data_IF_050201036534
#
_entry.id   IF_050201036534
#
_cell.length_a   1.000
_cell.length_b   1.000
_cell.length_c   1.000
_cell.angle_alpha   90.00
_cell.angle_beta   90.00
_cell.angle_gamma   90.00
#
_symmetry.space_group_name_H-M   'P 1'
#
loop_
_entity.id
_entity.type
_entity.pdbx_description
1 polymer ?
#
# COMPACT_ATOMS: atom_id res chain seq x y z
N UNK A 1 -6.64 8.63 7.62
CA UNK A 1 -6.31 7.31 7.56
C UNK A 1 -5.14 7.15 6.67
N UNK A 2 -3.74 6.74 6.25
CA UNK A 2 -3.21 6.80 5.63
C UNK A 2 -3.15 5.41 4.16
N UNK A 3 -4.35 5.96 3.33
CA UNK A 3 -4.09 5.01 2.18
C UNK A 3 -3.24 4.90 1.22
N UNK A 4 -3.21 4.13 0.43
CA UNK A 4 -2.58 3.76 -0.81
C UNK A 4 -3.38 4.70 -2.35
N UNK A 5 -2.98 5.82 -2.61
CA UNK A 5 -3.08 6.19 -3.67
C UNK A 5 -3.65 5.06 -5.07
N UNK A 6 -2.90 4.32 -5.03
CA UNK A 6 -2.99 3.48 -6.38
C UNK A 6 -4.16 1.85 -5.97
N UNK A 7 -3.57 1.48 -5.15
CA UNK A 7 -4.70 -0.07 -4.59
C UNK A 7 -5.69 0.44 -3.48
N UNK A 8 -5.89 1.45 -3.08
CA UNK A 8 -6.92 1.83 -2.22
C UNK A 8 -6.66 0.94 -0.81
N UNK A 9 -5.74 0.60 -0.45
CA UNK A 9 -5.09 -0.33 0.68
C UNK A 9 -4.81 0.06 2.01
N UNK A 10 -5.73 0.60 3.26
CA UNK A 10 -5.71 1.36 4.30
C UNK A 10 -5.20 -0.01 5.29
N UNK A 11 -4.80 0.73 6.57
CA UNK A 11 -4.32 -0.10 7.97
C UNK A 11 -5.58 -1.32 8.10
N UNK A 12 -4.97 -1.96 9.24
CA UNK A 12 -6.22 -3.22 9.56
C UNK A 12 -5.15 -3.53 10.75
N UNK A 13 -7.06 -3.74 11.32
CA UNK A 13 -6.20 -4.25 13.38
C UNK A 13 -6.14 -5.30 13.36
N UNK A 14 -5.01 -5.88 13.53
CA UNK A 14 -4.40 -7.52 13.45
C UNK A 14 -3.96 -7.54 15.04
N UNK A 15 -5.46 -9.00 15.34
CA UNK A 15 -4.48 -9.18 16.96
C UNK A 15 -3.33 -10.22 16.60
N UNK A 16 -2.39 -10.59 17.80
CA UNK A 16 -1.80 -11.33 17.93
C UNK A 16 -1.64 -12.80 19.00
N UNK A 17 -0.59 -12.99 18.69
CA UNK A 17 -0.93 -14.94 19.49
C UNK A 17 0.73 -15.00 20.17
N UNK A 18 0.36 -15.06 21.52
CA UNK A 18 1.42 -15.35 22.31
C UNK A 18 1.75 -16.79 22.73
N UNK A 19 3.11 -17.24 22.39
CA UNK A 19 3.86 -18.41 22.59
C UNK A 19 4.21 -18.99 23.86
N UNK A 20 3.66 -17.82 25.03
CA UNK A 20 3.81 -18.42 26.60
C UNK A 20 3.35 -19.40 27.06
N UNK A 21 1.96 -19.69 26.82
CA UNK A 21 1.51 -20.93 27.07
C UNK A 21 1.26 -22.00 25.79
N UNK A 22 0.94 -23.24 26.54
CA UNK A 22 0.99 -24.63 25.46
C UNK A 22 0.17 -23.74 23.97
N UNK A 23 1.32 -24.22 23.02
CA UNK A 23 0.57 -24.02 21.91
C UNK A 23 -0.71 -24.45 21.43
N UNK A 24 -1.27 -25.10 22.53
CA UNK A 24 -3.23 -25.97 22.06
C UNK A 24 -3.85 -24.82 22.55
N UNK A 25 -3.69 -24.06 23.29
CA UNK A 25 -4.43 -22.48 23.69
C UNK A 25 -4.31 -21.54 23.42
N UNK A 26 -5.54 -21.07 22.56
CA UNK A 26 -5.75 -19.87 22.02
C UNK A 26 -5.22 -18.70 23.21
N UNK A 27 -4.32 -18.00 23.15
CA UNK A 27 -3.71 -16.90 24.20
C UNK A 27 -3.49 -15.41 22.93
N UNK A 28 -4.99 -14.76 22.96
CA UNK A 28 -4.53 -13.67 21.87
C UNK A 28 -3.33 -12.54 23.25
N UNK A 29 -2.97 -12.14 22.01
CA UNK A 29 -2.30 -10.65 22.69
C UNK A 29 -2.98 -9.76 21.87
N UNK A 30 -3.36 -8.12 22.59
CA UNK A 30 -4.05 -7.18 22.17
C UNK A 30 -4.06 -7.09 20.90
N UNK A 31 -5.25 -6.01 20.07
CA UNK A 31 -5.57 -5.69 18.93
C UNK A 31 -4.54 -4.44 18.46
N UNK A 32 -3.50 -4.84 17.39
CA UNK A 32 -2.53 -3.61 17.46
C UNK A 32 -3.10 -3.20 15.94
N UNK A 33 -2.65 -1.75 15.57
CA UNK A 33 -3.02 -1.67 14.46
C UNK A 33 -1.79 -1.75 13.34
N UNK A 34 -1.97 -2.61 12.10
CA UNK A 34 -0.47 -3.24 11.10
C UNK A 34 -0.94 -1.85 9.98
N UNK A 35 0.04 -0.42 10.08
CA UNK A 35 0.44 0.07 9.22
C UNK A 35 0.90 -0.52 7.89
N UNK A 36 0.12 0.33 6.75
CA UNK A 36 0.55 -0.24 5.32
C UNK A 36 2.27 0.51 5.21
N UNK A 37 3.04 -0.32 4.72
CA UNK A 37 4.62 0.39 4.17
C UNK A 37 4.15 1.37 3.07
N UNK A 38 3.92 2.51 3.53
CA UNK A 38 3.70 3.51 2.19
C UNK A 38 5.29 4.29 1.68
N UNK A 39 5.67 4.56 1.07
CA UNK A 39 6.53 5.45 0.71
C UNK A 39 6.32 7.15 -0.60
N UNK A 40 6.99 8.03 -0.28
CA UNK A 40 7.17 9.07 -0.97
C UNK A 40 8.27 8.59 -2.41
N UNK A 41 7.58 9.06 -3.25
CA UNK A 41 8.15 8.45 -4.00
C UNK A 41 8.24 9.41 -5.74
N UNK A 42 8.97 9.70 -6.04
CA UNK A 42 8.98 10.57 -7.84
C UNK A 42 8.81 9.62 -8.56
N UNK A 43 7.82 9.78 -9.61
CA UNK A 43 7.86 8.70 -10.59
C UNK A 43 7.53 9.41 -11.87
N UNK A 44 8.50 9.28 -13.06
CA UNK A 44 8.23 9.90 -14.66
C UNK A 44 7.31 9.17 -15.45
N UNK A 45 6.34 10.26 -15.85
CA UNK A 45 5.51 9.73 -16.37
C UNK A 45 5.77 9.96 -18.26
N UNK A 46 6.83 9.56 -19.06
CA UNK A 46 6.89 9.66 -19.99
C UNK A 46 5.75 10.00 -21.02
N UNK A 47 4.24 9.80 -21.29
CA UNK A 47 3.27 10.28 -21.63
C UNK A 47 3.17 11.99 -21.70
N UNK A 48 3.42 11.78 -20.44
CA UNK A 48 2.96 13.33 -19.75
C UNK A 48 4.48 14.40 -20.15
N UNK A 49 5.36 13.80 -20.30
CA UNK A 49 6.62 13.79 -19.57
C UNK A 49 7.09 15.14 -18.79
N UNK A 50 6.41 14.27 -17.11
CA UNK A 50 6.32 15.00 -15.94
C UNK A 50 6.56 14.17 -15.16
N UNK A 51 7.39 14.57 -14.04
CA UNK A 51 7.76 14.33 -12.91
C UNK A 51 6.37 14.26 -11.81
N UNK A 52 5.70 12.82 -11.04
CA UNK A 52 4.83 12.91 -10.16
C UNK A 52 5.27 12.65 -8.72
N UNK A 53 5.17 13.47 -7.64
CA UNK A 53 5.41 12.25 -6.84
C UNK A 53 3.84 12.66 -5.64
N UNK A 54 4.08 10.74 -5.51
CA UNK A 54 3.24 10.29 -4.90
C UNK A 54 3.69 9.37 -3.62
N UNK A 55 2.96 9.60 -2.98
CA UNK A 55 2.50 8.29 -1.71
C UNK A 55 1.95 6.87 -2.29
N UNK A 56 2.93 6.01 -2.27
CA UNK A 56 2.48 4.36 -3.01
C UNK A 56 3.13 3.45 -1.85
N UNK A 57 2.13 2.58 -2.20
CA UNK A 57 2.39 1.11 -1.25
C UNK A 57 3.36 0.68 -1.97
N UNK A 58 4.66 -0.55 -1.56
CA UNK A 58 5.29 -1.05 -2.15
C UNK A 58 4.46 -2.33 -3.08
N UNK A 59 3.44 -2.80 -3.07
CA UNK A 59 2.71 -2.74 -3.81
C UNK A 59 2.26 -1.94 -4.57
N UNK A 60 1.91 -1.01 -5.32
CA UNK A 60 1.49 -0.21 -5.92
C UNK A 60 2.53 -0.04 -6.54
N UNK A 61 3.68 0.32 -5.80
CA UNK A 61 5.02 0.03 -7.14
C UNK A 61 5.42 -0.94 -8.01
N UNK A 62 5.15 -1.93 -6.99
CA UNK A 62 4.92 -3.47 -8.21
C UNK A 62 3.81 -3.78 -8.92
N UNK A 63 2.77 -3.08 -9.00
CA UNK A 63 1.59 -3.05 -9.93
C UNK A 63 1.98 -2.00 -10.72
N UNK A 64 2.55 -0.94 -10.91
CA UNK A 64 2.98 0.14 -11.94
C UNK A 64 4.00 -0.40 -13.10
N UNK A 65 5.12 -1.19 -11.84
CA UNK A 65 6.14 -2.02 -12.94
C UNK A 65 5.34 -2.92 -13.58
N UNK A 66 4.13 -3.76 -13.37
CA UNK A 66 3.60 -4.86 -14.06
C UNK A 66 3.02 -4.35 -15.39
N UNK A 67 2.10 -3.16 -15.16
CA UNK A 67 1.00 -2.42 -15.99
C UNK A 67 1.73 -1.38 -16.66
N UNK A 68 2.25 -0.58 -16.60
CA UNK A 68 2.99 0.66 -16.90
C UNK A 68 2.56 1.87 -15.87
N UNK A 69 3.25 2.90 -15.75
CA UNK A 69 2.39 3.77 -15.05
C UNK A 69 1.69 4.69 -15.77
N UNK A 70 0.86 5.44 -16.90
CA UNK A 70 0.58 6.01 -17.14
C UNK A 70 -0.77 4.92 -16.99
N UNK A 71 -1.19 3.57 -17.49
CA UNK A 71 -2.23 2.92 -17.23
C UNK A 71 -3.28 2.85 -15.64
N UNK A 72 -2.18 2.70 -14.70
CA UNK A 72 -2.21 2.26 -13.63
C UNK A 72 -2.70 3.95 -12.99
N UNK A 73 -2.10 5.09 -13.47
CA UNK A 73 -2.05 6.31 -12.87
C UNK A 73 -3.66 6.56 -13.03
N UNK A 74 -4.01 6.32 -14.70
CA UNK A 74 -4.73 6.78 -15.57
C UNK A 74 -6.35 6.29 -14.86
N UNK A 75 -6.00 4.87 -14.38
CA UNK A 75 -6.76 4.20 -13.33
C UNK A 75 -7.27 4.22 -12.24
N UNK A 76 -6.22 4.89 -11.77
CA UNK A 76 -6.26 5.40 -10.12
C UNK A 76 -6.95 7.22 -10.08
N UNK A 77 -7.49 7.46 -11.48
CA UNK A 77 -8.16 8.65 -11.28
C UNK A 77 -6.74 9.96 -11.05
N UNK A 78 -5.67 9.75 -10.88
CA UNK A 78 -4.24 10.33 -10.79
C UNK A 78 -3.99 11.45 -12.08
N UNK A 79 -4.23 11.23 -13.03
CA UNK A 79 -4.06 12.08 -14.40
C UNK A 79 -5.52 12.23 -14.90
N UNK A 80 -5.96 12.93 -15.38
CA UNK A 80 -7.17 13.01 -16.30
C UNK A 80 -6.61 12.43 -18.22
N UNK A 81 -7.35 12.38 -18.74
CA UNK A 81 -6.91 11.65 -20.08
C UNK A 81 -7.46 13.30 -20.59
#
# INVERSE_FOLDING_TARGET
MKICAITKKSSIMGGGYSNRTRATKFNPTGRIRKHLNLQKKRIFVPEINKFLNIEVSVQGLRTMKKNGAYATLLKAGLIKA
#
